data_IF_633494029858
#
_entry.id   IF_633494029858
#
_cell.length_a   1.000
_cell.length_b   1.000
_cell.length_c   1.000
_cell.angle_alpha   90.00
_cell.angle_beta   90.00
_cell.angle_gamma   90.00
#
_symmetry.space_group_name_H-M   'P 1'
#
loop_
_entity.id
_entity.type
_entity.pdbx_description
1 polymer ?
#
# COMPACT_ATOMS: atom_id res chain seq x y z
N UNK A 1 78.71 -7.33 41.17
CA UNK A 1 78.45 -6.93 42.45
C UNK A 1 77.26 -8.12 42.83
N UNK A 2 77.27 -8.97 43.28
CA UNK A 2 76.09 -9.57 44.39
C UNK A 2 74.20 -9.70 43.87
N UNK A 3 73.90 -10.48 43.41
CA UNK A 3 73.21 -12.15 43.43
C UNK A 3 71.85 -11.60 44.29
N UNK A 4 70.79 -12.64 44.32
CA UNK A 4 70.06 -13.45 44.25
C UNK A 4 69.10 -13.84 44.03
N UNK A 5 68.92 -14.96 43.50
CA UNK A 5 68.16 -16.17 43.31
C UNK A 5 66.98 -16.30 44.28
N UNK A 6 65.82 -16.12 44.25
CA UNK A 6 64.95 -17.19 45.36
C UNK A 6 63.84 -17.34 44.05
N UNK A 7 63.13 -18.51 44.16
CA UNK A 7 61.84 -19.03 43.62
C UNK A 7 61.08 -19.45 44.36
N UNK A 8 60.50 -19.05 43.87
CA UNK A 8 58.51 -19.47 44.60
C UNK A 8 58.11 -20.28 43.67
N UNK A 9 57.78 -21.74 43.68
CA UNK A 9 57.05 -22.59 43.19
C UNK A 9 55.26 -21.84 42.98
N UNK A 10 54.78 -22.29 41.40
CA UNK A 10 53.64 -21.95 41.55
C UNK A 10 52.57 -23.49 42.01
N UNK A 11 51.25 -23.17 42.25
CA UNK A 11 50.18 -24.45 42.83
C UNK A 11 49.76 -24.56 41.70
N UNK A 12 49.68 -26.02 41.00
CA UNK A 12 48.65 -26.57 39.76
C UNK A 12 47.06 -26.07 39.97
N UNK A 13 46.37 -25.49 39.03
CA UNK A 13 45.64 -25.12 38.77
C UNK A 13 44.57 -26.33 38.25
N UNK A 14 43.26 -27.03 38.86
CA UNK A 14 42.48 -27.77 38.29
C UNK A 14 42.29 -27.44 37.34
N UNK A 15 41.77 -28.05 36.33
CA UNK A 15 41.53 -27.99 35.09
C UNK A 15 39.93 -27.91 35.48
N UNK A 16 39.34 -27.24 35.42
CA UNK A 16 37.20 -27.27 35.82
C UNK A 16 36.96 -27.25 34.11
N UNK A 17 36.00 -28.38 34.28
CA UNK A 17 35.41 -28.86 33.11
C UNK A 17 34.14 -27.42 32.71
N UNK A 18 34.13 -27.01 32.07
CA UNK A 18 33.25 -26.01 31.81
C UNK A 18 31.97 -27.14 30.91
N UNK A 19 31.53 -26.92 32.20
CA UNK A 19 29.55 -27.80 31.14
C UNK A 19 29.37 -26.68 30.20
N UNK A 20 28.94 -27.53 28.74
CA UNK A 20 28.52 -26.24 27.79
C UNK A 20 27.22 -26.44 28.24
N UNK A 21 26.97 -24.79 27.91
CA UNK A 21 25.92 -23.90 27.74
C UNK A 21 25.06 -24.34 26.10
N UNK A 22 24.28 -25.07 26.35
CA UNK A 22 23.34 -25.81 25.73
C UNK A 22 23.16 -23.97 24.66
N UNK A 23 23.47 -23.50 23.59
CA UNK A 23 22.89 -22.92 23.03
C UNK A 23 21.48 -23.00 22.51
N UNK A 24 20.24 -22.29 23.33
CA UNK A 24 18.96 -22.80 22.64
C UNK A 24 19.23 -22.33 20.98
N UNK A 25 18.46 -22.59 20.50
CA UNK A 25 18.38 -22.08 19.20
C UNK A 25 17.86 -20.72 18.75
N UNK A 26 18.15 -19.73 17.90
CA UNK A 26 17.29 -19.16 17.81
C UNK A 26 15.97 -19.17 17.26
N UNK A 27 15.35 -17.98 17.72
CA UNK A 27 13.59 -18.10 17.52
C UNK A 27 13.58 -17.86 15.97
N UNK A 28 13.00 -19.16 15.31
CA UNK A 28 13.02 -19.46 14.00
C UNK A 28 11.93 -17.95 13.72
N UNK A 29 12.29 -16.90 12.69
CA UNK A 29 11.53 -15.76 12.22
C UNK A 29 10.37 -16.79 11.23
N UNK A 30 9.15 -16.66 11.78
CA UNK A 30 7.96 -16.58 11.04
C UNK A 30 8.18 -16.64 9.91
N UNK A 31 8.27 -17.45 9.11
CA UNK A 31 8.35 -17.45 7.29
C UNK A 31 7.17 -16.91 6.99
N UNK A 32 7.27 -15.26 6.56
CA UNK A 32 6.23 -14.33 5.54
C UNK A 32 4.77 -14.63 6.08
N UNK A 33 4.36 -14.05 7.25
CA UNK A 33 3.38 -13.94 7.50
C UNK A 33 2.69 -13.06 6.64
N UNK A 34 1.83 -13.46 5.24
CA UNK A 34 1.08 -12.51 4.48
C UNK A 34 -0.21 -12.78 5.13
N UNK A 35 -0.54 -10.98 5.30
CA UNK A 35 -1.83 -11.23 5.73
C UNK A 35 -2.82 -10.98 4.96
N UNK A 36 -3.69 -11.73 5.51
CA UNK A 36 -5.25 -12.15 4.43
C UNK A 36 -5.62 -11.05 4.35
N UNK A 37 -5.61 -9.49 3.40
CA UNK A 37 -6.47 -8.63 3.72
C UNK A 37 -7.77 -9.13 2.93
N UNK A 38 -8.28 -9.83 2.59
CA UNK A 38 -9.64 -11.08 1.84
C UNK A 38 -9.88 -11.34 3.12
N UNK A 39 -9.48 -12.25 4.13
CA UNK A 39 -10.32 -12.59 5.05
C UNK A 39 -10.69 -11.30 6.28
N UNK A 40 -9.73 -10.74 6.06
CA UNK A 40 -9.98 -9.28 7.17
C UNK A 40 -11.29 -8.35 6.68
N UNK A 41 -11.13 -8.03 6.02
CA UNK A 41 -12.37 -7.42 5.12
C UNK A 41 -13.88 -8.36 5.35
N UNK A 42 -13.97 -9.56 4.95
CA UNK A 42 -14.92 -10.38 5.29
C UNK A 42 -15.26 -10.50 6.34
N UNK A 43 -14.48 -10.58 7.17
CA UNK A 43 -14.38 -10.35 8.91
C UNK A 43 -14.86 -8.94 9.61
N UNK A 44 -14.41 -7.83 8.65
CA UNK A 44 -14.77 -6.59 8.77
C UNK A 44 -16.40 -6.02 8.36
N UNK A 45 -16.54 -6.95 7.33
CA UNK A 45 -18.14 -7.25 6.90
C UNK A 45 -19.23 -7.79 7.82
N UNK A 46 -18.45 -8.72 8.80
CA UNK A 46 -19.51 -9.40 9.96
C UNK A 46 -19.34 -8.64 11.46
N UNK A 47 -18.95 -7.40 11.24
CA UNK A 47 -18.84 -6.98 12.31
C UNK A 47 -17.55 -6.74 13.48
N UNK A 48 -16.37 -7.48 12.60
CA UNK A 48 -15.32 -7.60 13.61
C UNK A 48 -14.17 -6.15 13.84
N UNK A 49 -14.28 -5.56 14.58
CA UNK A 49 -13.32 -4.40 14.67
C UNK A 49 -11.98 -4.58 14.76
N UNK A 50 -11.42 -5.68 15.19
CA UNK A 50 -10.37 -6.10 15.36
C UNK A 50 -9.63 -6.36 13.92
N UNK A 51 -9.97 -6.83 13.21
CA UNK A 51 -9.66 -6.89 11.55
C UNK A 51 -9.59 -5.56 11.13
N UNK A 52 -10.64 -4.88 11.52
CA UNK A 52 -10.38 -3.19 10.94
C UNK A 52 -8.67 -2.52 11.41
N UNK A 53 -8.75 -2.76 12.83
CA UNK A 53 -7.60 -2.17 13.67
C UNK A 53 -6.55 -3.38 13.00
N UNK A 54 -6.07 -4.39 12.65
CA UNK A 54 -5.46 -4.88 11.86
C UNK A 54 -5.01 -4.30 10.75
N UNK A 55 -6.12 -4.50 9.60
CA UNK A 55 -5.77 -3.62 8.51
C UNK A 55 -5.24 -2.40 8.47
N UNK A 56 -5.47 -1.34 9.61
CA UNK A 56 -5.02 -0.44 9.48
C UNK A 56 -3.62 -0.72 10.29
N UNK A 57 -3.10 -1.19 10.99
CA UNK A 57 -1.57 -1.34 11.93
C UNK A 57 -1.28 -1.84 10.57
N UNK A 58 -1.24 -2.67 9.76
CA UNK A 58 -0.70 -2.98 8.79
C UNK A 58 -0.41 -2.30 7.50
N UNK A 59 -1.18 -1.36 7.04
CA UNK A 59 -1.38 -0.70 5.73
C UNK A 59 -1.54 0.79 5.94
N UNK A 60 -2.06 1.40 6.84
CA UNK A 60 -1.66 2.80 7.07
C UNK A 60 -0.51 3.89 6.59
N UNK A 61 0.43 3.54 7.05
CA UNK A 61 1.70 3.93 6.87
C UNK A 61 1.80 3.81 5.40
N UNK A 62 1.49 3.14 4.19
CA UNK A 62 1.82 2.93 2.82
C UNK A 62 0.95 3.22 2.68
N UNK A 63 -0.74 3.50 2.96
CA UNK A 63 -2.59 4.43 2.47
C UNK A 63 -2.03 5.71 2.66
N UNK A 64 -1.12 6.30 3.44
CA UNK A 64 -1.02 8.06 4.02
C UNK A 64 -0.22 8.47 3.35
N UNK A 65 0.90 7.15 2.70
CA UNK A 65 1.90 7.97 1.53
C UNK A 65 1.00 8.59 0.30
N UNK A 66 -0.02 7.26 -0.20
CA UNK A 66 -0.78 7.49 -1.46
C UNK A 66 -1.58 8.61 -1.63
N UNK A 67 -2.13 8.71 -0.06
CA UNK A 67 -2.92 9.89 0.29
C UNK A 67 -2.31 11.22 0.10
N UNK A 68 -1.13 11.05 0.51
CA UNK A 68 -0.13 12.60 0.73
C UNK A 68 -0.34 12.74 -1.06
N UNK A 69 0.39 11.85 -1.58
CA UNK A 69 1.23 12.34 -3.03
C UNK A 69 0.05 12.75 -3.58
N UNK A 70 -1.42 12.58 -3.43
CA UNK A 70 -2.90 12.98 -4.48
C UNK A 70 -2.92 14.19 -3.92
N UNK A 71 -3.25 14.69 -2.18
CA UNK A 71 -3.63 16.02 -1.52
C UNK A 71 -2.58 17.05 -1.31
N UNK A 72 -1.13 16.47 -1.52
CA UNK A 72 -0.27 17.18 -0.94
C UNK A 72 0.08 18.00 0.19
N UNK A 73 -0.82 17.59 1.02
CA UNK A 73 -0.69 18.88 2.48
C UNK A 73 -1.39 17.28 3.48
N UNK A 74 -0.24 17.25 4.35
CA UNK A 74 -0.11 16.15 5.35
C UNK A 74 -1.58 16.10 6.37
N UNK A 75 -2.13 16.99 6.67
CA UNK A 75 -3.70 17.37 7.42
C UNK A 75 -4.66 16.67 6.54
N UNK A 76 -4.69 16.84 5.45
CA UNK A 76 -5.75 16.77 3.87
C UNK A 76 -5.37 15.33 4.42
N UNK A 77 -4.17 14.79 4.11
CA UNK A 77 -4.10 13.51 4.06
C UNK A 77 -4.23 12.23 4.99
N UNK A 78 -4.12 13.21 6.19
CA UNK A 78 -4.58 11.98 7.53
C UNK A 78 -6.09 12.11 7.74
N UNK A 79 -6.34 13.17 6.98
CA UNK A 79 -8.07 13.32 7.45
C UNK A 79 -8.86 12.12 6.31
N UNK A 80 -8.12 12.09 5.12
CA UNK A 80 -8.65 11.54 4.56
C UNK A 80 -8.75 10.31 4.45
N UNK A 81 -7.44 9.64 4.99
CA UNK A 81 -7.38 8.40 5.58
C UNK A 81 -8.10 7.91 6.45
N UNK A 82 -8.27 8.76 7.41
CA UNK A 82 -9.60 8.48 8.41
C UNK A 82 -10.64 8.21 8.01
N UNK A 83 -11.19 9.37 7.01
CA UNK A 83 -12.26 8.94 6.45
C UNK A 83 -12.24 7.88 5.50
N UNK A 84 -11.57 7.53 4.50
CA UNK A 84 -11.60 6.20 4.05
C UNK A 84 -11.79 5.03 5.00
N UNK A 85 -11.31 4.55 5.94
CA UNK A 85 -10.91 3.61 7.14
C UNK A 85 -12.85 3.62 7.49
N UNK A 86 -13.03 4.75 7.69
CA UNK A 86 -14.55 4.52 7.97
C UNK A 86 -15.24 4.12 7.20
N UNK A 87 -14.80 4.57 5.66
CA UNK A 87 -15.37 4.22 4.35
C UNK A 87 -15.63 2.17 4.40
N UNK A 88 -14.01 2.14 4.43
CA UNK A 88 -13.90 0.39 4.17
C UNK A 88 -14.74 -0.26 5.56
N UNK A 89 -14.91 0.48 6.40
CA UNK A 89 -15.81 -0.42 7.61
C UNK A 89 -17.13 -0.53 7.30
N UNK A 90 -17.92 0.78 6.61
CA UNK A 90 -19.11 0.99 6.47
C UNK A 90 -19.76 0.16 4.83
N UNK A 91 -18.59 0.02 3.94
CA UNK A 91 -18.45 -0.85 2.97
C UNK A 91 -18.04 -2.04 2.68
N UNK A 92 -17.27 -2.81 3.98
CA UNK A 92 -16.90 -3.89 3.65
C UNK A 92 -17.52 -4.95 3.16
N UNK A 93 -19.26 -4.88 3.71
CA UNK A 93 -19.78 -6.01 2.86
C UNK A 93 -20.02 -6.04 1.11
N UNK A 94 -19.64 -4.56 0.70
CA UNK A 94 -19.99 -4.88 -0.62
C UNK A 94 -18.57 -5.33 -1.51
N UNK A 95 -17.40 -6.14 -0.39
CA UNK A 95 -16.35 -6.20 -0.87
C UNK A 95 -16.38 -7.87 -1.70
N UNK A 96 -16.03 -8.32 -2.84
CA UNK A 96 -16.30 -9.20 -3.52
C UNK A 96 -14.84 -10.24 -3.93
N UNK A 97 -14.08 -11.37 -3.48
CA UNK A 97 -13.09 -11.45 -3.52
C UNK A 97 -12.90 -11.88 -4.76
N UNK A 98 -14.29 -12.44 -5.21
CA UNK A 98 -13.87 -12.74 -7.10
C UNK A 98 -13.45 -11.89 -8.17
N UNK A 99 -13.83 -10.46 -7.46
CA UNK A 99 -13.87 -9.33 -8.34
C UNK A 99 -12.58 -9.08 -8.41
N UNK A 100 -11.11 -8.98 -6.96
CA UNK A 100 -10.09 -8.83 -6.98
C UNK A 100 -9.55 -9.15 -5.50
N UNK A 101 -8.80 -8.58 -5.70
CA UNK A 101 -7.65 -8.56 -3.64
C UNK A 101 -8.49 -7.74 -3.00
N UNK A 102 -8.13 -7.92 -1.39
CA UNK A 102 -8.55 -6.84 -0.89
C UNK A 102 -7.84 -6.01 -0.63
N UNK A 103 -6.65 -5.92 -0.82
CA UNK A 103 -5.56 -5.09 -0.43
C UNK A 103 -6.00 -4.15 -1.80
N UNK A 104 -5.67 -4.58 -2.72
CA UNK A 104 -6.01 -3.29 -4.09
C UNK A 104 -7.44 -2.67 -3.98
N UNK A 105 -8.30 -3.10 -3.06
CA UNK A 105 -10.27 -2.84 -3.00
C UNK A 105 -9.28 -1.59 -1.95
N UNK A 106 -9.24 -1.93 -0.75
CA UNK A 106 -8.40 -0.59 0.41
C UNK A 106 -8.01 0.12 -0.33
N UNK A 107 -6.98 -0.37 -1.28
CA UNK A 107 -6.33 0.94 -1.66
C UNK A 107 -6.91 2.02 -2.48
N UNK A 108 -7.89 1.03 -3.35
CA UNK A 108 -8.97 1.97 -4.39
C UNK A 108 -9.98 2.93 -3.55
N UNK A 109 -10.15 2.84 -2.50
CA UNK A 109 -10.73 3.10 -1.22
C UNK A 109 -10.03 4.62 -0.90
N UNK A 110 -9.05 4.37 -0.73
CA UNK A 110 -8.70 5.34 0.02
C UNK A 110 -7.99 6.68 -1.31
N UNK A 111 -7.63 5.94 -2.58
CA UNK A 111 -7.16 6.41 -3.86
C UNK A 111 -8.31 7.44 -4.04
N UNK A 112 -9.54 7.11 -3.69
CA UNK A 112 -10.52 7.98 -4.89
C UNK A 112 -11.51 8.82 -3.57
N UNK A 113 -10.83 8.28 -2.05
CA UNK A 113 -11.41 8.83 -1.42
C UNK A 113 -10.35 10.87 -1.56
N UNK A 114 -8.96 10.34 -1.62
CA UNK A 114 -7.91 11.78 -1.98
C UNK A 114 -8.05 12.54 -2.80
N UNK A 115 -9.00 11.72 -4.48
CA UNK A 115 -9.12 12.43 -5.38
C UNK A 115 -10.13 13.28 -5.37
N UNK A 116 -11.27 12.46 -4.68
CA UNK A 116 -12.05 13.61 -4.19
C UNK A 116 -12.39 14.52 -3.33
N UNK A 117 -11.37 14.72 -2.08
CA UNK A 117 -10.77 16.44 -1.65
C UNK A 117 -10.75 17.04 -2.63
N UNK A 118 -9.21 16.45 -3.31
CA UNK A 118 -8.58 17.59 -4.61
C UNK A 118 -9.37 18.23 -5.13
N UNK A 119 -10.88 17.47 -5.93
CA UNK A 119 -11.69 18.42 -6.75
C UNK A 119 -12.70 18.94 -5.77
N UNK A 120 -12.88 18.54 -4.38
CA UNK A 120 -13.58 19.41 -3.77
C UNK A 120 -13.06 20.80 -3.63
N UNK A 121 -11.84 20.93 -3.33
CA UNK A 121 -10.45 21.86 -3.40
C UNK A 121 -10.38 22.60 -4.53
N UNK A 122 -10.77 21.89 -5.46
CA UNK A 122 -10.78 22.66 -6.88
C UNK A 122 -11.79 23.39 -6.70
N UNK A 123 -12.72 23.01 -6.57
CA UNK A 123 -14.16 23.63 -6.71
C UNK A 123 -14.45 24.65 -5.71
N UNK A 124 -13.53 24.76 -4.49
CA UNK A 124 -13.54 26.39 -3.65
C UNK A 124 -12.77 27.17 -4.06
N UNK A 125 -11.45 26.24 -4.82
CA UNK A 125 -10.41 27.67 -5.32
C UNK A 125 -10.81 28.17 -6.69
N UNK A 126 -11.52 27.83 -7.37
CA UNK A 126 -12.41 28.22 -8.14
C UNK A 126 -13.44 29.52 -8.24
N UNK A 127 -13.57 29.71 -6.68
CA UNK A 127 -14.71 30.52 -6.17
C UNK A 127 -13.81 31.84 -5.44
N UNK A 128 -12.31 31.60 -5.34
CA UNK A 128 -11.50 32.39 -4.69
C UNK A 128 -9.97 32.04 -5.19
N UNK A 129 -9.48 32.53 -6.09
CA UNK A 129 -7.89 33.32 -7.09
C UNK A 129 -7.00 33.50 -5.89
N UNK A 130 -6.25 31.94 -5.05
CA UNK A 130 -4.48 32.13 -4.94
C UNK A 130 -4.58 31.27 -3.88
N UNK A 131 -3.49 30.80 -4.31
CA UNK A 131 -2.46 30.05 -3.67
C UNK A 131 -2.34 28.41 -4.29
N UNK A 132 -0.92 28.13 -4.72
CA UNK A 132 -0.09 27.23 -5.14
C UNK A 132 0.93 27.06 -3.93
N UNK A 133 1.29 26.23 -3.18
CA UNK A 133 2.23 26.16 -2.50
C UNK A 133 2.82 24.28 -2.59
N UNK A 134 3.90 24.20 -3.15
CA UNK A 134 4.20 22.66 -3.23
C UNK A 134 5.07 22.16 -1.74
N UNK A 135 5.00 21.56 -1.34
CA UNK A 135 5.91 20.60 -0.58
C UNK A 135 6.52 19.63 -0.72
N UNK A 136 7.67 19.32 -0.67
CA UNK A 136 8.35 18.54 -1.49
C UNK A 136 8.85 17.34 0.31
N UNK A 137 8.34 16.20 0.50
CA UNK A 137 8.33 15.07 1.42
C UNK A 137 8.94 13.82 0.59
N UNK A 138 9.53 13.62 -0.14
CA UNK A 138 10.86 12.78 -0.50
C UNK A 138 11.26 11.74 0.06
N UNK A 139 11.47 11.83 1.45
CA UNK A 139 12.20 11.07 2.65
C UNK A 139 10.89 10.34 3.18
N UNK A 140 9.87 9.76 3.59
CA UNK A 140 9.47 8.69 4.07
C UNK A 140 9.02 7.67 3.13
N UNK A 141 9.30 7.94 1.48
CA UNK A 141 9.23 7.18 0.71
C UNK A 141 10.20 6.67 -0.17
N UNK A 142 11.38 6.83 -0.05
CA UNK A 142 12.79 6.41 -0.40
C UNK A 142 13.00 4.81 0.60
N UNK A 143 12.62 4.76 1.85
CA UNK A 143 13.00 3.43 2.65
C UNK A 143 12.67 2.31 1.81
N UNK A 144 11.53 2.85 1.72
CA UNK A 144 10.56 1.12 0.67
C UNK A 144 11.00 0.88 -0.87
N UNK A 145 11.76 1.45 -1.36
CA UNK A 145 11.87 1.57 -2.72
C UNK A 145 13.02 0.92 -3.14
N UNK A 146 13.94 0.23 -2.24
CA UNK A 146 15.42 0.05 -2.43
C UNK A 146 15.02 -1.72 -3.11
N UNK A 147 14.59 -1.99 -2.77
CA UNK A 147 14.44 -3.74 -2.34
C UNK A 147 13.65 -4.41 -3.86
N UNK A 148 12.29 -3.35 -4.51
CA UNK A 148 11.46 -3.87 -5.56
C UNK A 148 11.72 -3.32 -6.37
N UNK A 149 12.74 -2.53 -6.81
CA UNK A 149 12.95 -1.28 -8.03
C UNK A 149 13.27 -2.15 -9.45
N UNK A 150 13.98 -3.07 -8.94
CA UNK A 150 14.07 -4.23 -10.26
C UNK A 150 12.43 -5.03 -10.72
N UNK A 151 11.50 -5.55 -10.39
CA UNK A 151 10.68 -6.28 -10.63
C UNK A 151 9.66 -5.18 -10.83
N UNK A 152 9.58 -3.83 -9.63
CA UNK A 152 7.97 -3.28 -10.09
C UNK A 152 8.51 -2.18 -11.58
N UNK A 153 9.77 -2.18 -12.26
CA UNK A 153 10.18 -1.59 -13.80
C UNK A 153 9.71 -2.99 -14.86
N UNK A 154 10.00 -4.31 -14.30
CA UNK A 154 9.20 -5.23 -15.28
C UNK A 154 7.77 -5.16 -15.29
N UNK A 155 7.05 -5.15 -14.09
CA UNK A 155 5.76 -5.37 -13.82
C UNK A 155 4.93 -3.72 -14.53
N UNK A 156 5.71 -2.92 -14.80
CA UNK A 156 5.27 -1.64 -15.21
C UNK A 156 5.57 -1.62 -16.79
N UNK A 157 6.20 -2.37 -16.89
CA UNK A 157 6.60 -2.52 -18.56
C UNK A 157 5.47 -3.61 -19.08
N UNK A 158 5.44 -4.66 -18.68
CA UNK A 158 4.43 -5.64 -18.69
C UNK A 158 2.95 -5.39 -18.69
N UNK A 159 2.59 -4.39 -17.38
CA UNK A 159 1.59 -3.64 -17.17
C UNK A 159 0.85 -2.20 -18.79
N UNK A 160 2.39 -1.77 -19.62
CA UNK A 160 2.14 -1.19 -20.03
C UNK A 160 1.56 -1.72 -21.68
N UNK A 161 2.22 -2.53 -21.51
CA UNK A 161 2.38 -3.69 -22.99
C UNK A 161 0.82 -3.98 -22.86
N UNK A 162 0.12 -4.95 -21.77
CA UNK A 162 -0.91 -5.05 -21.83
C UNK A 162 -2.14 -4.42 -21.99
N UNK A 163 -1.85 -2.93 -21.24
CA UNK A 163 -2.76 -1.79 -21.44
C UNK A 163 -2.81 -1.35 -23.21
N UNK A 164 -2.04 -1.72 -23.55
CA UNK A 164 -1.70 -1.52 -25.35
C UNK A 164 -2.48 -2.66 -25.95
N UNK A 165 -2.65 -4.01 -25.37
CA UNK A 165 -3.73 -5.06 -26.57
C UNK A 165 -5.33 -4.37 -25.79
N UNK A 166 -5.56 -3.20 -24.85
CA UNK A 166 -6.69 -3.34 -24.59
C UNK A 166 -7.36 -2.09 -25.70
N UNK A 167 -8.65 -2.31 -26.42
CA UNK A 167 -9.14 -2.01 -26.91
C UNK A 167 -9.10 -0.15 -26.77
N UNK A 168 -9.45 0.68 -27.56
CA UNK A 168 -8.55 2.11 -27.41
C UNK A 168 -9.52 2.42 -26.24
N UNK A 169 -10.96 2.60 -26.41
CA UNK A 169 -11.68 2.93 -25.48
C UNK A 169 -11.97 2.54 -24.09
N UNK A 170 -11.83 1.58 -23.94
CA UNK A 170 -11.39 0.38 -22.74
C UNK A 170 -10.20 1.08 -21.88
N UNK A 171 -9.23 0.85 -22.80
CA UNK A 171 -7.79 1.82 -22.64
C UNK A 171 -8.41 2.87 -21.35
N UNK A 172 -8.35 3.83 -22.26
CA UNK A 172 -9.14 5.51 -21.98
C UNK A 172 -9.64 5.70 -20.67
N UNK A 173 -10.85 4.52 -20.96
CA UNK A 173 -11.91 4.79 -19.52
C UNK A 173 -10.66 4.44 -18.21
N UNK A 174 -10.29 3.81 -18.55
CA UNK A 174 -9.24 2.81 -17.19
C UNK A 174 -8.03 4.14 -17.03
N UNK A 175 -7.55 4.46 -18.03
CA UNK A 175 -6.42 5.75 -17.77
C UNK A 175 -7.14 7.24 -16.98
N UNK A 176 -8.43 7.38 -17.58
CA UNK A 176 -9.44 8.13 -16.86
C UNK A 176 -9.91 8.23 -15.56
N UNK A 177 -9.52 6.68 -15.08
CA UNK A 177 -11.00 6.54 -13.77
C UNK A 177 -9.03 6.35 -12.58
N UNK A 178 -7.98 5.76 -13.30
CA UNK A 178 -7.11 5.10 -12.62
C UNK A 178 -5.64 6.22 -11.99
N UNK A 179 -5.50 7.41 -13.56
CA UNK A 179 -4.08 8.13 -13.30
C UNK A 179 -5.32 9.61 -13.00
N UNK A 180 -6.33 9.82 -14.03
CA UNK A 180 -6.97 11.17 -13.93
C UNK A 180 -7.88 11.12 -12.77
N UNK A 181 -8.11 10.27 -11.98
CA UNK A 181 -9.39 10.01 -11.05
C UNK A 181 -10.30 10.37 -11.31
N UNK A 182 -11.09 10.27 -12.25
CA UNK A 182 -12.42 10.74 -13.37
C UNK A 182 -12.86 9.76 -12.88
N UNK A 183 -14.66 10.28 -11.91
CA UNK A 183 -15.72 9.32 -11.91
C UNK A 183 -15.88 8.77 -12.90
N UNK A 184 -17.25 7.29 -13.08
CA UNK A 184 -17.59 7.19 -14.13
C UNK A 184 -18.68 8.39 -14.68
N UNK A 185 -19.20 8.80 -14.12
CA UNK A 185 -20.09 10.00 -14.76
C UNK A 185 -19.33 10.63 -15.61
N UNK A 186 -18.50 11.47 -14.76
CA UNK A 186 -17.40 12.91 -15.88
C UNK A 186 -16.63 11.92 -16.85
N UNK A 187 -16.20 10.25 -16.61
CA UNK A 187 -15.95 9.48 -18.12
C UNK A 187 -16.98 9.29 -19.25
N UNK A 188 -17.97 9.18 -18.78
CA UNK A 188 -19.32 9.15 -19.56
C UNK A 188 -19.65 10.23 -20.00
N UNK A 189 -19.62 11.78 -19.74
CA UNK A 189 -19.98 12.90 -20.08
C UNK A 189 -18.43 13.55 -21.10
N UNK A 190 -17.37 13.03 -20.65
CA UNK A 190 -16.48 13.14 -21.04
C UNK A 190 -16.18 12.08 -22.92
N UNK A 191 -16.34 11.09 -22.73
CA UNK A 191 -16.71 10.59 -23.86
C UNK A 191 -17.83 10.64 -24.47
N UNK A 192 -18.93 11.33 -24.08
CA UNK A 192 -20.31 11.02 -24.75
C UNK A 192 -21.19 9.95 -24.63
N UNK A 193 -20.64 8.90 -24.07
CA UNK A 193 -21.16 7.33 -24.03
C UNK A 193 -21.99 7.40 -22.51
N UNK A 194 -23.05 6.53 -22.92
CA UNK A 194 -23.78 6.13 -21.39
C UNK A 194 -22.95 5.47 -20.32
N UNK A 195 -23.02 5.84 -19.11
CA UNK A 195 -22.81 5.86 -18.00
C UNK A 195 -22.67 3.56 -17.75
N UNK A 196 -23.45 3.23 -18.01
CA UNK A 196 -23.88 1.85 -18.18
C UNK A 196 -22.22 1.20 -19.28
N UNK A 197 -22.03 1.39 -19.86
CA UNK A 197 -21.24 1.43 -21.19
C UNK A 197 -19.69 1.48 -20.75
N UNK A 198 -19.29 2.53 -19.78
CA UNK A 198 -18.45 2.95 -19.05
C UNK A 198 -17.93 2.13 -18.54
N UNK A 199 -18.96 1.63 -17.09
CA UNK A 199 -18.86 0.57 -16.22
C UNK A 199 -18.71 -0.64 -16.89
N UNK A 200 -19.05 -0.93 -17.93
CA UNK A 200 -19.02 -2.53 -18.31
C UNK A 200 -17.60 -1.78 -19.22
N UNK A 201 -16.86 -1.23 -19.80
CA UNK A 201 -15.96 -1.08 -20.46
C UNK A 201 -14.51 -1.60 -19.35
N UNK A 202 -14.96 -0.64 -18.08
CA UNK A 202 -13.85 -0.68 -16.88
C UNK A 202 -13.71 -1.68 -16.39
N UNK A 203 -14.70 -2.59 -16.41
CA UNK A 203 -14.81 -3.90 -15.60
C UNK A 203 -14.13 -5.38 -16.09
N UNK A 204 -15.03 -4.82 -17.84
CA UNK A 204 -13.93 -6.02 -19.15
C UNK A 204 -12.68 -5.61 -18.85
N UNK A 205 -11.92 -4.31 -19.35
CA UNK A 205 -11.02 -3.87 -19.27
C UNK A 205 -9.58 -4.61 -18.24
N UNK A 206 -10.43 -4.08 -16.76
CA UNK A 206 -9.58 -5.09 -15.70
C UNK A 206 -9.59 -6.43 -15.46
N UNK A 207 -10.78 -6.99 -15.94
CA UNK A 207 -10.24 -8.09 -16.01
C UNK A 207 -9.28 -8.60 -17.36
N UNK A 208 -9.40 -8.25 -18.36
CA UNK A 208 -8.69 -8.33 -19.37
C UNK A 208 -6.54 -7.92 -18.96
N UNK A 209 -6.62 -6.82 -18.05
CA UNK A 209 -5.44 -6.61 -17.71
C UNK A 209 -5.11 -7.54 -16.99
N UNK A 210 -5.80 -7.89 -15.86
CA UNK A 210 -5.84 -9.16 -14.79
C UNK A 210 -5.00 -10.61 -15.42
N UNK A 211 -5.78 -10.97 -16.09
CA UNK A 211 -5.56 -12.35 -17.28
C UNK A 211 -3.70 -12.54 -18.10
N UNK A 212 -3.90 -10.92 -18.86
CA UNK A 212 -2.85 -10.57 -19.18
C UNK A 212 -1.17 -10.04 -18.08
N UNK A 213 -1.76 -9.80 -17.26
CA UNK A 213 -0.38 -9.84 -15.95
C UNK A 213 -0.48 -11.06 -15.00
N UNK A 214 -1.50 -11.73 -15.08
CA UNK A 214 -1.31 -13.28 -14.55
C UNK A 214 -0.47 -14.44 -15.62
#
# INVERSE_FOLDING_TARGET
MHCTTIGRTAPRRRHGVHRGRSLSPPPTVPANDTFDHDAALLACARGDRLALQRIYERESRFLLGVALRIVRERQQAEDVLHDAFVSIWSRAASFDPARGEGRGWIYSVVRHAALNRVRAGAREVALDEEAAAAVDDEAALQAHRASDAFELHADLGRLQECLLRLEPARRECILYAYLEGCSHGEIAARLKTPLGTVKAWIQRGMGALRECMA
#
